data_IF_651424361961
#
_entry.id   IF_651424361961
#
_cell.length_a   1.000
_cell.length_b   1.000
_cell.length_c   1.000
_cell.angle_alpha   90.00
_cell.angle_beta   90.00
_cell.angle_gamma   90.00
#
_symmetry.space_group_name_H-M   'P 1'
#
loop_
_entity.id
_entity.type
_entity.pdbx_description
1 polymer ?
#
# COMPACT_ATOMS: atom_id res chain seq x y z
N UNK A 1 -2.32 22.11 13.60
CA UNK A 1 -0.85 21.65 12.20
C UNK A 1 -2.09 19.85 12.08
N UNK A 2 -1.88 19.56 13.10
CA UNK A 2 -2.27 17.33 12.95
C UNK A 2 -3.80 17.45 12.02
N UNK A 3 -4.37 17.57 12.76
CA UNK A 3 -5.84 18.52 12.43
C UNK A 3 -6.79 18.28 11.09
N UNK A 4 -5.52 19.61 10.45
CA UNK A 4 -5.81 20.13 9.76
C UNK A 4 -5.61 19.48 8.42
N UNK A 5 -4.39 18.70 8.32
CA UNK A 5 -4.14 17.61 7.32
C UNK A 5 -5.07 16.44 7.60
N UNK A 6 -5.39 15.84 8.47
CA UNK A 6 -6.12 15.06 8.30
C UNK A 6 -7.91 14.85 7.67
N UNK A 7 -8.76 16.01 8.11
CA UNK A 7 -9.37 16.56 8.09
C UNK A 7 -9.58 17.15 6.20
N UNK A 8 -8.75 17.30 5.79
CA UNK A 8 -8.54 17.97 4.35
C UNK A 8 -8.41 17.06 3.81
N UNK A 9 -7.37 16.19 4.24
CA UNK A 9 -6.96 14.63 3.39
C UNK A 9 -8.29 14.13 2.85
N UNK A 10 -8.93 13.49 3.72
CA UNK A 10 -10.34 12.83 3.69
C UNK A 10 -10.99 13.49 2.35
N UNK A 11 -11.19 14.80 2.61
CA UNK A 11 -11.69 15.32 1.73
C UNK A 11 -11.36 15.29 0.14
N UNK A 12 -9.92 15.87 0.21
CA UNK A 12 -9.43 15.99 -1.52
C UNK A 12 -8.57 15.27 -1.81
N UNK A 13 -7.75 13.64 -0.85
CA UNK A 13 -7.14 12.84 -1.03
C UNK A 13 -7.75 11.44 -1.83
N UNK A 14 -9.22 12.12 -2.68
CA UNK A 14 -9.70 10.73 -3.54
C UNK A 14 -8.93 11.01 -5.22
N UNK A 15 -8.41 12.12 -5.33
CA UNK A 15 -8.07 11.93 -6.90
C UNK A 15 -6.75 12.09 -6.91
N UNK A 16 -5.73 11.75 -8.14
CA UNK A 16 -4.43 12.20 -8.35
C UNK A 16 -4.44 13.48 -8.53
N UNK A 17 -5.10 14.21 -8.97
CA UNK A 17 -4.71 15.72 -9.19
C UNK A 17 -5.63 16.33 -8.28
N UNK A 18 -6.21 16.28 -7.12
CA UNK A 18 -6.37 17.24 -5.81
C UNK A 18 -5.38 16.40 -5.07
N UNK A 19 -4.73 15.13 -5.29
CA UNK A 19 -3.34 15.27 -4.03
C UNK A 19 -2.51 15.57 -4.45
N UNK A 20 -2.06 15.99 -5.73
CA UNK A 20 -0.79 16.98 -6.60
C UNK A 20 -1.51 18.22 -6.20
N UNK A 21 -2.45 19.07 -6.14
CA UNK A 21 -2.50 20.38 -5.80
C UNK A 21 -2.48 20.71 -4.17
N UNK A 22 -2.88 19.67 -3.62
CA UNK A 22 -3.10 19.58 -1.91
C UNK A 22 -1.59 19.59 -1.74
N UNK A 23 -0.83 18.82 -2.38
CA UNK A 23 0.41 18.50 -1.61
C UNK A 23 1.48 20.16 -2.14
N UNK A 24 1.18 20.48 -3.25
CA UNK A 24 1.74 21.85 -3.34
C UNK A 24 1.39 23.02 -2.78
N UNK A 25 0.37 22.88 -2.60
CA UNK A 25 -0.29 24.19 -1.53
C UNK A 25 0.11 24.00 0.05
N UNK A 26 0.05 23.16 0.10
CA UNK A 26 0.36 22.72 1.42
C UNK A 26 1.71 22.59 2.37
N UNK A 27 2.70 22.25 0.94
CA UNK A 27 3.68 21.91 1.64
C UNK A 27 3.91 20.58 2.27
N UNK A 28 2.81 19.59 2.31
CA UNK A 28 2.35 18.60 3.55
C UNK A 28 3.92 17.36 2.81
N UNK A 29 4.16 16.72 4.38
CA UNK A 29 4.95 15.64 3.71
C UNK A 29 3.99 14.46 3.75
N UNK A 30 4.02 13.51 2.63
CA UNK A 30 3.28 12.40 2.47
C UNK A 30 3.72 11.20 3.30
N UNK A 31 4.70 11.63 4.03
CA UNK A 31 5.13 10.17 5.32
C UNK A 31 4.52 10.83 6.11
N UNK A 32 4.06 11.34 6.52
CA UNK A 32 3.87 11.84 7.69
C UNK A 32 2.24 10.75 8.52
N UNK A 33 2.14 10.77 9.99
CA UNK A 33 1.25 10.00 10.82
C UNK A 33 1.57 8.70 10.28
N UNK A 34 2.36 7.85 10.05
CA UNK A 34 2.97 6.60 9.89
C UNK A 34 2.24 6.31 8.04
N UNK A 35 2.68 7.09 7.51
CA UNK A 35 2.30 7.31 5.75
C UNK A 35 0.85 7.11 5.55
N UNK A 36 -0.06 7.70 6.22
CA UNK A 36 -1.38 7.73 6.39
C UNK A 36 -2.32 7.77 5.23
N UNK A 37 -1.67 8.84 4.85
CA UNK A 37 -2.06 9.32 3.27
C UNK A 37 -2.29 8.19 2.24
N UNK A 38 -0.95 6.84 2.18
CA UNK A 38 -1.16 5.56 1.12
C UNK A 38 -2.21 4.80 1.82
N UNK A 39 -2.12 4.42 3.29
CA UNK A 39 -2.79 3.80 4.09
C UNK A 39 -4.89 3.62 4.12
N UNK A 40 -4.87 5.44 4.18
CA UNK A 40 -6.21 5.61 3.62
C UNK A 40 -6.85 5.11 2.40
N UNK A 41 -5.95 5.41 1.37
CA UNK A 41 -5.96 5.53 -0.04
C UNK A 41 -6.30 3.90 -0.49
N UNK A 42 -5.44 3.07 0.13
CA UNK A 42 -5.68 1.30 0.18
C UNK A 42 -6.65 1.26 0.56
N UNK A 43 -7.23 1.84 1.81
CA UNK A 43 -8.21 1.40 2.43
C UNK A 43 -9.67 1.45 2.04
N UNK A 44 -9.60 3.09 1.53
CA UNK A 44 -10.81 3.50 -0.11
C UNK A 44 -10.81 3.22 -1.13
N UNK A 45 -10.09 2.07 -1.79
CA UNK A 45 -10.08 1.66 -3.12
C UNK A 45 -9.58 2.54 -4.06
N UNK A 46 -8.46 3.92 -3.75
CA UNK A 46 -8.37 4.98 -4.80
C UNK A 46 -6.96 4.36 -5.15
N UNK A 47 -6.72 3.14 -6.84
CA UNK A 47 -5.57 3.06 -6.99
C UNK A 47 -4.81 3.94 -7.50
N UNK A 48 -5.57 4.83 -7.92
CA UNK A 48 -4.64 6.03 -8.76
C UNK A 48 -3.78 6.96 -8.07
N UNK A 49 -3.92 7.35 -6.30
CA UNK A 49 -3.73 7.70 -5.45
C UNK A 49 -2.56 7.02 -4.97
N UNK A 50 -2.62 5.68 -4.22
CA UNK A 50 -1.78 4.67 -4.41
C UNK A 50 -0.57 4.96 -5.35
N UNK A 51 -0.83 4.76 -6.33
CA UNK A 51 -0.22 5.19 -7.84
C UNK A 51 0.86 6.21 -7.33
N UNK A 52 0.20 7.64 -7.77
CA UNK A 52 0.60 8.92 -7.24
C UNK A 52 1.64 8.74 -5.98
N UNK A 53 1.12 8.41 -4.86
CA UNK A 53 1.98 8.17 -3.67
C UNK A 53 3.14 7.51 -3.56
N UNK A 54 3.10 6.62 -4.44
CA UNK A 54 4.53 5.46 -4.29
C UNK A 54 5.33 5.99 -5.39
N UNK A 55 5.42 6.99 -5.79
CA UNK A 55 6.15 7.99 -6.82
C UNK A 55 6.89 8.88 -6.00
N UNK A 56 6.64 9.23 -4.92
CA UNK A 56 6.97 9.52 -3.70
C UNK A 56 8.59 8.96 -3.05
N UNK A 57 9.73 8.98 -2.72
CA UNK A 57 10.51 8.37 -2.19
C UNK A 57 10.22 8.76 -0.96
N UNK A 58 9.83 9.42 -0.16
CA UNK A 58 9.69 9.69 1.02
C UNK A 58 8.35 9.21 1.59
N UNK A 59 7.46 8.54 0.86
CA UNK A 59 6.49 6.91 1.09
C UNK A 59 6.86 5.84 1.23
N UNK A 60 6.91 5.69 2.36
CA UNK A 60 6.98 4.18 3.01
C UNK A 60 5.60 3.50 2.77
N UNK A 61 5.51 2.54 1.86
CA UNK A 61 4.00 1.72 1.52
C UNK A 61 4.33 -0.16 3.04
N UNK A 62 5.22 0.32 3.76
CA UNK A 62 5.66 -0.80 4.47
C UNK A 62 5.16 -0.13 5.83
N UNK A 63 4.78 0.89 6.00
CA UNK A 63 4.20 1.62 6.94
C UNK A 63 3.13 0.78 8.04
N UNK A 64 3.65 0.72 9.28
CA UNK A 64 2.47 -0.07 10.22
C UNK A 64 2.05 -1.77 10.25
N UNK A 65 3.23 -1.88 9.65
CA UNK A 65 3.35 -3.32 9.18
C UNK A 65 2.42 -3.69 8.03
N UNK A 66 2.81 -2.87 6.85
CA UNK A 66 1.86 -3.55 5.52
C UNK A 66 0.59 -2.89 5.45
N UNK A 67 0.16 -2.40 6.40
CA UNK A 67 -1.68 -1.98 6.54
C UNK A 67 -2.04 -1.60 5.21
N UNK A 68 -1.16 -0.51 4.69
CA UNK A 68 -1.81 -0.39 2.99
C UNK A 68 -2.59 -2.11 2.62
N UNK A 69 -1.46 -2.69 2.65
CA UNK A 69 -1.49 -3.95 1.37
C UNK A 69 -2.51 -4.63 2.28
N UNK A 70 -2.57 -5.03 4.18
CA UNK A 70 -3.32 -5.63 4.35
C UNK A 70 -4.90 -5.00 4.32
N UNK A 71 -5.09 -3.71 4.09
CA UNK A 71 -6.41 -2.85 3.80
C UNK A 71 -7.18 -3.60 2.41
N UNK A 72 -6.21 -2.86 1.38
CA UNK A 72 -6.05 -3.67 0.16
C UNK A 72 -6.64 -5.31 -0.16
N UNK A 73 -5.84 -5.99 0.98
CA UNK A 73 -6.45 -7.60 0.95
C UNK A 73 -7.49 -7.62 1.42
N UNK A 74 -8.02 -7.29 2.59
CA UNK A 74 -9.40 -7.06 3.70
C UNK A 74 -10.49 -7.10 2.60
N UNK A 75 -10.25 -5.26 1.58
CA UNK A 75 -11.26 -4.70 0.54
C UNK A 75 -11.23 -5.79 -0.47
N UNK A 76 -10.62 -6.40 -1.19
CA UNK A 76 -10.73 -7.14 -2.65
C UNK A 76 -10.28 -6.12 -3.52
N UNK A 77 -9.49 -5.37 -3.43
CA UNK A 77 -8.41 -4.16 -4.43
C UNK A 77 -7.33 -5.03 -4.69
N UNK A 78 -8.05 -5.54 -6.30
CA UNK A 78 -6.49 -6.65 -6.16
C UNK A 78 -5.53 -5.37 -6.76
N UNK A 79 -6.55 -4.18 -7.99
CA UNK A 79 -5.01 -3.41 -8.48
C UNK A 79 -4.16 -3.10 -7.71
N UNK A 80 -4.62 -2.70 -6.03
CA UNK A 80 -3.82 -1.42 -5.24
C UNK A 80 -2.90 -2.84 -4.88
N UNK A 81 -3.25 -4.45 -4.36
CA UNK A 81 -2.65 -5.68 -3.95
C UNK A 81 -0.94 -5.25 -4.89
N UNK A 82 -1.41 -5.57 -6.41
CA UNK A 82 -0.72 -5.86 -7.32
C UNK A 82 -0.02 -4.35 -7.44
N UNK A 83 0.10 -3.16 -7.26
CA UNK A 83 0.86 -2.18 -7.23
C UNK A 83 1.42 -1.56 -5.94
N UNK A 84 1.37 -2.32 -4.66
CA UNK A 84 2.26 -2.32 -3.68
C UNK A 84 2.90 -3.23 -3.54
N UNK A 85 2.35 -4.90 -4.04
CA UNK A 85 3.53 -6.07 -4.24
C UNK A 85 4.85 -5.90 -5.58
N UNK A 86 4.51 -4.62 -6.34
CA UNK A 86 5.81 -4.30 -7.04
C UNK A 86 6.35 -3.46 -6.52
N UNK A 87 6.19 -3.45 -5.16
CA UNK A 87 7.12 -2.09 -4.71
C UNK A 87 7.90 -3.57 -3.79
N UNK A 88 9.35 -3.46 -3.68
CA UNK A 88 10.56 -3.88 -3.32
C UNK A 88 10.76 -3.42 -1.67
N UNK A 89 9.76 -2.84 -1.49
CA UNK A 89 9.85 -2.12 0.05
C UNK A 89 8.80 -3.25 1.29
N UNK A 90 7.86 -3.44 0.45
CA UNK A 90 6.90 -4.76 0.68
C UNK A 90 7.62 -5.73 0.73
N UNK A 91 7.54 -6.35 2.28
CA UNK A 91 7.30 -8.06 2.53
C UNK A 91 5.96 -8.66 2.06
N UNK A 92 5.61 -9.56 1.12
CA UNK A 92 4.57 -10.22 0.78
C UNK A 92 4.34 -11.44 1.94
N UNK A 93 5.42 -11.84 2.74
CA UNK A 93 5.60 -12.83 3.56
C UNK A 93 4.53 -12.33 4.46
N UNK A 94 4.32 -11.54 5.03
CA UNK A 94 3.30 -11.04 6.22
C UNK A 94 2.22 -11.97 6.41
N UNK A 95 1.79 -12.47 7.11
CA UNK A 95 0.16 -13.46 6.64
C UNK A 95 -0.78 -12.59 7.16
N UNK A 96 -0.51 -11.62 8.01
CA UNK A 96 -1.73 -10.44 8.13
C UNK A 96 -2.59 -10.43 6.69
N UNK A 97 -1.96 -9.72 5.61
CA UNK A 97 -2.95 -9.94 4.81
C UNK A 97 -3.45 -11.13 3.79
N UNK A 98 -2.35 -12.22 3.91
CA UNK A 98 -3.04 -13.21 3.90
C UNK A 98 -4.23 -13.81 4.15
N UNK A 99 -4.55 -13.86 5.82
CA UNK A 99 -5.36 -14.16 6.49
C UNK A 99 -6.92 -12.82 6.50
N UNK A 100 -6.12 -11.85 6.19
CA UNK A 100 -7.17 -10.78 5.82
C UNK A 100 -7.97 -11.13 4.22
N UNK A 101 -7.16 -11.32 3.60
CA UNK A 101 -8.06 -12.26 2.10
C UNK A 101 -8.75 -12.94 2.69
N UNK A 102 -8.22 -14.30 3.07
CA UNK A 102 -9.19 -15.77 3.39
C UNK A 102 -10.07 -15.29 3.97
N UNK A 103 -10.19 -14.35 5.06
CA UNK A 103 -11.85 -13.91 5.82
C UNK A 103 -12.70 -13.97 5.06
N UNK A 104 -12.34 -12.43 4.28
CA UNK A 104 -13.47 -12.22 3.21
C UNK A 104 -13.68 -12.76 1.87
N UNK A 105 -12.33 -14.11 1.57
CA UNK A 105 -12.65 -14.64 0.55
C UNK A 105 -12.26 -14.47 -0.84
N UNK A 106 -11.21 -12.93 -1.19
CA UNK A 106 -10.81 -12.57 -1.84
C UNK A 106 -9.88 -13.77 -2.44
N UNK A 107 -10.34 -14.68 -3.02
CA UNK A 107 -9.70 -15.47 -4.16
C UNK A 107 -8.31 -15.30 -4.94
N UNK A 108 -8.32 -14.31 -5.60
CA UNK A 108 -7.94 -13.75 -6.54
C UNK A 108 -6.69 -13.30 -5.77
N UNK A 109 -7.09 -12.63 -5.04
CA UNK A 109 -5.57 -11.82 -3.92
C UNK A 109 -5.16 -12.85 -3.37
N UNK A 110 -6.04 -14.46 -2.67
CA UNK A 110 -5.59 -15.31 -2.40
C UNK A 110 -4.27 -16.12 -2.92
N UNK A 111 -4.49 -16.48 -3.93
CA UNK A 111 -3.70 -17.42 -4.78
C UNK A 111 -2.49 -15.77 -5.47
N UNK A 112 -2.60 -14.51 -5.49
CA UNK A 112 -1.03 -13.97 -6.06
C UNK A 112 -0.09 -13.71 -4.36
N UNK A 113 -1.09 -13.67 -3.66
CA UNK A 113 -0.17 -13.75 -2.45
C UNK A 113 0.34 -14.96 -2.09
N UNK A 114 -0.05 -16.11 -2.02
CA UNK A 114 0.51 -17.32 -2.18
C UNK A 114 1.82 -17.51 -3.30
N UNK A 115 1.75 -17.09 -4.46
CA UNK A 115 2.45 -16.89 -5.41
C UNK A 115 3.64 -16.37 -4.97
N UNK A 116 3.25 -15.31 -4.30
CA UNK A 116 4.44 -14.17 -3.67
C UNK A 116 5.48 -15.03 -2.76
N UNK A 117 4.70 -15.77 -2.01
CA UNK A 117 5.64 -16.26 -1.08
C UNK A 117 6.27 -17.64 -1.10
N UNK A 118 5.07 -18.40 -2.54
CA UNK A 118 6.61 -19.65 -3.07
C UNK A 118 7.65 -18.94 -3.58
N UNK A 119 7.66 -17.98 -3.93
CA UNK A 119 8.97 -17.58 -5.22
C UNK A 119 9.89 -16.89 -3.82
N UNK A 120 9.40 -16.38 -2.92
CA UNK A 120 10.99 -15.96 -1.91
C UNK A 120 11.24 -16.92 -1.07
N UNK A 121 10.75 -18.50 -1.08
CA UNK A 121 10.85 -19.85 -0.31
C UNK A 121 11.50 -20.55 -1.71
N UNK A 122 11.52 -20.14 -2.76
CA UNK A 122 12.00 -21.21 -3.72
C UNK A 122 13.41 -21.38 -3.97
N UNK A 123 14.44 -22.29 -4.23
CA UNK A 123 15.91 -22.31 -4.64
C UNK A 123 16.47 -21.23 -5.36
N UNK A 124 15.44 -20.00 -6.26
CA UNK A 124 15.86 -19.13 -6.81
C UNK A 124 16.41 -17.88 -5.87
N UNK A 125 15.40 -17.70 -4.98
CA UNK A 125 15.80 -16.52 -4.47
C UNK A 125 17.11 -16.23 -3.11
N UNK A 126 17.25 -17.89 -2.95
CA UNK A 126 18.81 -17.95 -2.16
C UNK A 126 19.93 -17.12 -2.81
N UNK A 127 19.90 -17.58 -4.34
CA UNK A 127 21.08 -16.75 -4.98
C UNK A 127 21.51 -15.49 -5.01
N UNK A 128 20.35 -15.03 -4.95
CA UNK A 128 20.48 -12.87 -4.83
C UNK A 128 20.38 -12.61 -3.50
N UNK A 129 21.14 -13.41 -2.47
CA UNK A 129 21.54 -12.59 -0.95
C UNK A 129 22.81 -12.84 -0.94
N UNK A 130 23.44 -13.76 -1.68
CA UNK A 130 24.92 -14.12 -1.29
C UNK A 130 25.86 -13.32 -2.29
N UNK A 131 25.52 -12.23 -3.16
CA UNK A 131 26.70 -11.67 -3.70
C UNK A 131 26.84 -10.31 -3.80
#
# INVERSE_FOLDING_TARGET
>A
MFRLFNDRWVKEGRTADDVRRFFEETKADPSTQNNYAIRWAAYNGHADVVRLLLEDPRVDPSAKNNDALQYACSRGYIDIVRLLLADPRIDPSDQRALRSAKRNNHTEIINLLTEHQFRLDGPEYNKNIIT
#
